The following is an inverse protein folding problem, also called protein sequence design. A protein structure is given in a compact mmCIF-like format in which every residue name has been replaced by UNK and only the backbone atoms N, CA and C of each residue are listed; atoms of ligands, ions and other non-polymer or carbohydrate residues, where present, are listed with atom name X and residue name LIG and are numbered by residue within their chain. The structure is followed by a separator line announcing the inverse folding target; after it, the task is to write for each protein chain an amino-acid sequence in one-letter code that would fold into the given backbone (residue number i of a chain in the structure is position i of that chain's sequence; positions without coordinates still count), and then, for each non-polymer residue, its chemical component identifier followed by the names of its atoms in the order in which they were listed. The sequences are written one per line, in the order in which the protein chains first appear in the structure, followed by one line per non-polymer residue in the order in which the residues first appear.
data_IF_587005306043
#
_entry.id   IF_587005306043
#
_cell.length_a   1.000
_cell.length_b   1.000
_cell.length_c   1.000
_cell.angle_alpha   90.00
_cell.angle_beta   90.00
_cell.angle_gamma   90.00
#
_symmetry.space_group_name_H-M   'P 1'
#
loop_
_entity.id
_entity.type
_entity.pdbx_description
1 polymer ?
#
# COMPACT_ATOMS: atom_id res chain seq x y z
N UNK A 1 -10.01 -10.38 -57.50
CA UNK A 1 -10.04 -12.06 -57.50
C UNK A 1 -9.91 -12.29 -56.23
N UNK A 2 -10.44 -13.08 -55.73
CA UNK A 2 -10.38 -14.08 -54.92
C UNK A 2 -10.10 -13.69 -53.72
N UNK A 3 -10.84 -13.46 -52.20
CA UNK A 3 -10.72 -13.90 -50.65
C UNK A 3 -9.39 -15.03 -50.40
N UNK A 4 -8.80 -14.74 -49.41
CA UNK A 4 -8.61 -15.95 -48.74
C UNK A 4 -7.97 -15.15 -46.95
N UNK A 5 -8.84 -15.36 -45.97
CA UNK A 5 -8.69 -15.17 -45.08
C UNK A 5 -8.94 -16.78 -43.81
N UNK A 6 -7.27 -16.53 -43.49
CA UNK A 6 -7.32 -18.27 -42.81
C UNK A 6 -6.72 -17.39 -41.33
N UNK A 7 -8.17 -18.28 -40.59
CA UNK A 7 -7.54 -18.05 -38.76
C UNK A 7 -6.17 -19.23 -38.12
N UNK A 8 -5.39 -18.77 -37.46
CA UNK A 8 -4.89 -19.63 -37.05
C UNK A 8 -4.91 -20.52 -35.72
N UNK A 9 -5.22 -21.39 -36.21
CA UNK A 9 -5.36 -22.33 -34.95
C UNK A 9 -4.17 -23.30 -34.12
N UNK A 10 -4.48 -23.16 -32.75
CA UNK A 10 -3.40 -23.46 -32.09
C UNK A 10 -2.81 -24.87 -32.18
N UNK A 11 -1.82 -24.76 -32.18
CA UNK A 11 -1.59 -26.28 -31.96
C UNK A 11 -1.20 -27.19 -30.53
N UNK A 12 -2.12 -27.90 -30.51
CA UNK A 12 -1.85 -28.94 -29.33
C UNK A 12 -0.84 -29.68 -29.77
N UNK A 13 0.09 -29.71 -28.86
CA UNK A 13 1.39 -30.84 -29.03
C UNK A 13 0.67 -32.21 -28.94
N UNK A 14 0.51 -33.08 -29.52
CA UNK A 14 0.40 -34.81 -28.98
C UNK A 14 1.80 -34.92 -29.11
N UNK A 15 2.30 -35.60 -27.17
CA UNK A 15 3.33 -36.32 -27.21
C UNK A 15 2.88 -37.84 -27.75
N UNK A 16 3.88 -38.00 -28.84
CA UNK A 16 4.06 -39.30 -29.27
C UNK A 16 4.71 -40.27 -28.20
N UNK A 17 4.32 -41.29 -27.41
CA UNK A 17 4.90 -41.94 -26.93
C UNK A 17 5.73 -43.26 -28.02
N UNK A 18 7.19 -43.29 -27.44
CA UNK A 18 7.67 -44.31 -28.22
C UNK A 18 7.44 -45.35 -26.98
N UNK A 19 7.00 -46.68 -27.70
CA UNK A 19 7.07 -47.85 -26.87
C UNK A 19 8.19 -48.72 -27.75
N UNK A 20 8.95 -49.38 -27.04
CA UNK A 20 10.29 -50.12 -27.21
C UNK A 20 9.14 -51.60 -27.56
N UNK A 21 9.46 -52.17 -28.71
CA UNK A 21 9.03 -53.56 -28.64
C UNK A 21 10.17 -54.41 -28.90
N UNK A 22 9.86 -55.86 -27.79
CA UNK A 22 11.28 -56.79 -27.86
C UNK A 22 10.38 -57.90 -28.91
N UNK A 23 11.56 -58.31 -29.33
CA UNK A 23 11.19 -59.93 -30.94
C UNK A 23 10.16 -60.53 -30.25
N UNK A 24 9.64 -60.89 -29.51
CA UNK A 24 8.42 -61.71 -29.12
C UNK A 24 6.98 -61.23 -29.00
N UNK A 25 6.61 -59.84 -29.58
CA UNK A 25 5.61 -59.41 -29.77
C UNK A 25 4.67 -59.02 -28.22
N UNK A 26 5.20 -59.28 -26.88
CA UNK A 26 4.27 -58.87 -25.58
C UNK A 26 4.67 -57.73 -24.84
N UNK A 27 3.23 -56.91 -24.87
CA UNK A 27 3.09 -55.72 -24.53
C UNK A 27 3.38 -55.79 -22.89
N UNK A 28 4.60 -55.14 -22.49
CA UNK A 28 4.25 -55.16 -20.67
C UNK A 28 3.66 -53.80 -20.41
N UNK A 29 2.82 -53.20 -19.30
CA UNK A 29 2.78 -51.80 -19.11
C UNK A 29 3.94 -51.69 -18.27
N UNK A 30 4.53 -50.68 -18.59
CA UNK A 30 5.59 -49.93 -18.06
C UNK A 30 4.79 -49.30 -16.83
N UNK A 31 5.03 -49.53 -15.10
CA UNK A 31 4.96 -49.21 -14.37
C UNK A 31 5.80 -47.84 -14.45
N UNK A 32 5.66 -47.35 -14.52
CA UNK A 32 6.29 -45.94 -14.78
C UNK A 32 5.02 -44.81 -13.81
N UNK A 33 4.97 -45.00 -12.61
CA UNK A 33 4.71 -44.07 -11.73
C UNK A 33 5.65 -42.57 -11.88
N UNK A 34 5.26 -41.62 -12.56
CA UNK A 34 5.68 -40.81 -12.70
C UNK A 34 4.78 -39.95 -11.39
N UNK A 35 5.65 -39.77 -10.64
CA UNK A 35 5.34 -38.80 -9.22
C UNK A 35 5.89 -37.59 -9.86
N UNK A 36 4.46 -36.91 -10.42
CA UNK A 36 4.14 -36.03 -10.37
C UNK A 36 4.43 -34.78 -9.03
N UNK A 37 5.88 -34.78 -8.42
CA UNK A 37 5.56 -33.64 -7.23
C UNK A 37 4.90 -32.50 -7.42
N UNK A 38 4.08 -32.21 -6.79
CA UNK A 38 2.57 -31.30 -6.87
C UNK A 38 3.84 -29.94 -6.38
N UNK A 39 4.30 -29.51 -7.38
CA UNK A 39 4.79 -27.64 -7.25
C UNK A 39 3.88 -27.01 -5.91
N UNK A 40 3.98 -27.18 -4.85
CA UNK A 40 3.18 -26.70 -3.92
C UNK A 40 3.53 -25.02 -4.00
N UNK A 41 2.31 -24.46 -4.34
CA UNK A 41 2.29 -22.94 -4.40
C UNK A 41 3.36 -22.15 -3.58
N UNK A 42 3.86 -21.03 -3.91
CA UNK A 42 4.94 -20.61 -2.63
C UNK A 42 3.87 -19.55 -1.75
N UNK A 43 4.77 -20.18 -0.62
CA UNK A 43 4.01 -19.87 1.08
C UNK A 43 4.87 -18.56 1.59
N UNK A 44 4.22 -17.98 2.35
CA UNK A 44 5.14 -16.79 3.47
C UNK A 44 5.83 -17.29 4.64
N UNK A 45 6.44 -16.60 4.60
CA UNK A 45 7.78 -17.47 5.57
C UNK A 45 7.76 -16.38 6.73
N UNK A 46 7.38 -15.34 6.28
CA UNK A 46 7.37 -14.13 7.43
C UNK A 46 8.74 -13.41 7.58
N UNK A 47 8.57 -12.14 7.77
CA UNK A 47 10.05 -11.17 7.93
C UNK A 47 11.05 -11.11 8.46
N UNK A 48 10.95 -12.28 9.63
CA UNK A 48 12.01 -12.50 10.25
C UNK A 48 13.10 -13.57 9.32
N UNK A 49 12.77 -14.43 9.04
CA UNK A 49 13.28 -15.21 7.67
C UNK A 49 14.46 -13.91 6.78
N UNK A 50 13.73 -13.43 6.24
CA UNK A 50 14.33 -12.00 5.04
C UNK A 50 15.49 -11.63 6.21
N UNK A 51 15.75 -11.36 7.30
CA UNK A 51 16.35 -10.82 8.20
C UNK A 51 17.78 -11.57 8.20
N UNK A 52 17.66 -13.06 8.39
CA UNK A 52 18.79 -13.85 8.13
C UNK A 52 19.78 -13.54 7.08
N UNK A 53 19.92 -13.12 6.41
CA UNK A 53 20.53 -12.71 4.87
C UNK A 53 20.63 -11.31 4.40
N UNK A 54 19.40 -10.54 4.89
CA UNK A 54 19.14 -9.29 4.23
C UNK A 54 18.87 -8.24 5.74
N UNK A 55 20.27 -8.45 6.57
CA UNK A 55 19.83 -7.41 8.15
C UNK A 55 19.89 -6.03 7.77
N UNK A 56 20.61 -5.42 6.83
CA UNK A 56 20.45 -4.24 6.16
C UNK A 56 19.07 -3.37 5.91
N UNK A 57 18.86 -4.21 4.72
CA UNK A 57 17.33 -4.20 4.61
C UNK A 57 16.00 -3.92 5.22
N UNK A 58 16.29 -4.75 6.40
CA UNK A 58 15.47 -5.44 7.99
C UNK A 58 15.69 -4.13 8.22
N UNK A 59 16.86 -4.17 8.90
CA UNK A 59 17.04 -2.56 10.09
C UNK A 59 16.27 -1.22 9.29
N UNK A 60 16.47 -1.00 8.18
CA UNK A 60 15.71 -0.01 7.60
C UNK A 60 14.47 0.18 7.23
N UNK A 61 13.86 -1.05 7.53
CA UNK A 61 12.18 -1.26 7.20
C UNK A 61 11.20 -1.46 8.60
N UNK A 62 12.27 -1.89 9.48
CA UNK A 62 11.18 -1.65 10.62
C UNK A 62 11.35 -0.48 11.13
N UNK A 63 12.40 0.85 10.71
CA UNK A 63 12.11 1.90 11.18
C UNK A 63 11.18 3.21 10.17
N UNK A 64 10.28 2.26 9.22
CA UNK A 64 9.76 3.30 7.94
C UNK A 64 7.84 2.95 8.30
N UNK A 65 7.58 3.77 8.02
CA UNK A 65 5.98 3.89 8.00
C UNK A 65 5.46 2.42 7.97
N UNK A 66 5.73 1.90 6.28
CA UNK A 66 5.37 0.50 6.22
C UNK A 66 5.46 -0.79 7.16
N UNK A 67 6.05 -0.33 8.35
CA UNK A 67 6.64 -1.89 9.23
C UNK A 67 5.19 -1.14 10.56
N UNK A 68 4.68 -0.01 10.49
CA UNK A 68 3.47 -0.13 12.00
C UNK A 68 2.01 0.19 11.14
N UNK A 69 1.52 0.00 9.80
CA UNK A 69 0.03 0.24 9.27
C UNK A 69 -0.97 -0.26 9.97
N UNK A 70 -0.51 -1.30 10.56
CA UNK A 70 -1.86 -1.81 11.37
C UNK A 70 -1.61 -2.45 12.61
N UNK A 71 -2.62 -2.41 13.66
CA UNK A 71 -2.43 -3.67 14.58
C UNK A 71 -3.84 -3.79 14.88
N UNK A 72 -3.95 -4.50 15.83
CA UNK A 72 -5.56 -4.54 16.81
C UNK A 72 -5.32 -3.49 17.91
N UNK A 73 -6.28 -2.89 18.17
CA UNK A 73 -6.29 -1.57 19.04
C UNK A 73 -6.17 -1.79 20.60
N UNK A 74 -6.21 -3.22 21.11
CA UNK A 74 -5.16 -3.86 22.45
C UNK A 74 -3.59 -3.85 22.07
N UNK A 75 -3.09 -3.70 21.12
CA UNK A 75 -1.84 -3.66 20.83
C UNK A 75 -1.12 -1.95 20.63
N UNK A 76 -1.77 -1.81 20.02
CA UNK A 76 -1.50 0.02 19.94
C UNK A 76 -1.24 0.65 20.51
N UNK A 77 -0.11 1.54 20.54
CA UNK A 77 0.37 2.76 21.48
C UNK A 77 -0.18 3.71 21.46
N UNK A 78 -1.01 3.99 19.70
CA UNK A 78 -1.19 5.07 19.62
C UNK A 78 -3.12 5.00 19.94
N UNK A 79 -3.68 4.03 19.74
CA UNK A 79 -4.47 3.66 20.20
C UNK A 79 -4.58 4.20 22.20
N UNK A 80 -4.20 3.46 22.99
CA UNK A 80 -3.85 3.90 24.00
C UNK A 80 -3.90 5.49 24.15
N UNK A 81 -4.00 6.55 23.55
CA UNK A 81 -3.44 7.86 23.67
C UNK A 81 -5.33 8.15 23.79
N UNK A 82 -6.11 7.65 23.37
CA UNK A 82 -7.44 7.46 23.28
C UNK A 82 -8.24 7.37 24.83
N UNK A 83 -7.63 6.70 25.58
CA UNK A 83 -8.11 5.93 26.79
C UNK A 83 -8.41 7.34 27.94
N UNK A 84 -9.19 7.48 28.35
CA UNK A 84 -10.08 8.78 29.10
C UNK A 84 -10.40 9.55 29.03
N UNK A 85 -10.20 10.19 27.18
CA UNK A 85 -10.32 11.22 26.18
C UNK A 85 -11.97 11.41 26.26
N UNK A 86 -12.67 12.90 26.23
CA UNK A 86 -14.24 12.80 25.75
C UNK A 86 -13.34 14.18 24.27
N UNK A 87 -13.65 13.73 23.45
CA UNK A 87 -13.31 14.21 22.21
C UNK A 87 -14.21 14.93 20.98
N UNK A 88 -14.79 15.86 20.84
CA UNK A 88 -15.55 16.35 19.99
C UNK A 88 -15.20 16.56 18.40
N UNK A 89 -15.85 15.77 17.91
CA UNK A 89 -16.50 15.21 16.32
C UNK A 89 -16.64 16.52 15.98
N UNK A 90 -17.90 17.51 16.48
CA UNK A 90 -18.52 18.35 15.73
C UNK A 90 -20.07 17.88 15.65
N UNK A 91 -20.90 19.03 15.12
CA UNK A 91 -22.16 18.70 15.06
C UNK A 91 -22.71 18.14 13.15
N UNK A 92 -22.98 16.19 13.26
CA UNK A 92 -23.83 16.62 13.75
C UNK A 92 -23.06 15.09 14.73
N UNK A 93 -21.97 14.66 14.67
CA UNK A 93 -21.59 13.61 15.09
C UNK A 93 -21.33 13.62 17.10
N UNK A 94 -21.03 14.84 17.58
CA UNK A 94 -20.80 15.18 19.39
C UNK A 94 -19.76 14.35 19.58
N UNK A 95 -19.78 14.74 20.75
CA UNK A 95 -18.57 14.52 21.94
C UNK A 95 -18.16 12.76 21.93
N UNK A 96 -17.47 11.88 21.90
CA UNK A 96 -17.14 10.82 22.24
C UNK A 96 -16.50 10.91 23.39
N UNK A 97 -16.86 9.87 24.26
CA UNK A 97 -15.97 9.50 25.48
C UNK A 97 -15.45 8.48 25.26
N UNK A 98 -14.30 7.71 25.61
CA UNK A 98 -13.17 6.61 25.01
C UNK A 98 -12.82 6.00 26.92
N UNK A 99 -12.81 4.30 26.55
CA UNK A 99 -12.64 3.89 27.46
C UNK A 99 -11.29 3.05 27.16
N UNK A 100 -10.20 2.16 27.86
CA UNK A 100 -9.90 1.17 27.68
C UNK A 100 -10.21 -0.18 28.38
N UNK A 101 -10.61 -1.06 28.09
CA UNK A 101 -11.42 -2.43 28.69
C UNK A 101 -10.21 -3.43 28.40
N UNK A 102 -10.59 -4.72 28.81
CA UNK A 102 -9.92 -5.90 28.74
C UNK A 102 -9.93 -6.42 26.86
N UNK A 103 -10.28 -5.71 26.59
CA UNK A 103 -10.48 -6.06 24.89
C UNK A 103 -10.29 -5.21 23.97
N UNK A 104 -9.24 -3.86 24.43
CA UNK A 104 -8.47 -2.54 24.11
C UNK A 104 -10.00 -1.66 24.27
N UNK A 105 -9.62 -0.76 23.32
CA UNK A 105 -10.12 0.65 23.16
C UNK A 105 -11.78 0.24 22.61
N UNK A 106 -12.60 1.32 23.53
CA UNK A 106 -13.98 1.47 23.62
C UNK A 106 -14.82 2.78 23.59
N UNK A 107 -15.63 3.26 23.04
CA UNK A 107 -16.05 4.64 23.04
C UNK A 107 -17.61 4.35 23.31
N UNK A 108 -18.48 5.70 23.47
CA UNK A 108 -19.49 6.17 23.42
C UNK A 108 -19.87 7.34 23.45
N UNK A 109 -20.85 7.97 22.56
CA UNK A 109 -21.34 9.44 22.48
C UNK A 109 -21.95 9.72 23.85
N UNK A 110 -21.84 11.25 23.62
CA UNK A 110 -22.34 11.48 24.58
C UNK A 110 -23.88 11.49 24.63
N UNK A 111 -24.35 11.32 22.90
CA UNK A 111 -26.16 11.18 23.28
C UNK A 111 -26.44 10.08 23.73
N UNK A 112 -25.61 8.90 23.65
CA UNK A 112 -25.92 7.62 23.77
C UNK A 112 -25.12 6.68 25.00
N UNK A 113 -25.14 7.32 26.06
CA UNK A 113 -24.67 7.30 27.16
C UNK A 113 -24.98 6.00 27.95
N UNK A 114 -26.37 5.68 27.99
CA UNK A 114 -27.46 4.63 27.98
C UNK A 114 -27.00 3.49 27.69
N UNK A 115 -26.34 3.64 26.45
CA UNK A 115 -26.11 2.32 25.28
C UNK A 115 -24.51 1.66 25.86
N UNK A 116 -24.17 0.26 25.16
CA UNK A 116 -22.87 -0.28 25.44
C UNK A 116 -22.22 0.43 24.69
N UNK A 117 -20.77 0.19 25.20
CA UNK A 117 -19.94 1.00 24.23
C UNK A 117 -19.71 0.02 23.30
N UNK A 118 -19.41 0.84 22.23
CA UNK A 118 -18.98 0.88 20.85
C UNK A 118 -17.22 0.22 21.35
N UNK A 119 -16.99 -1.10 20.36
CA UNK A 119 -15.74 -1.54 20.56
C UNK A 119 -14.98 -1.08 19.42
N UNK A 120 -13.72 -0.97 19.21
CA UNK A 120 -12.77 -0.30 18.23
C UNK A 120 -11.71 -1.52 18.11
N UNK A 121 -11.85 -2.02 16.98
CA UNK A 121 -10.99 -3.41 16.73
C UNK A 121 -9.62 -3.12 16.48
N UNK A 122 -9.93 -2.35 15.97
CA UNK A 122 -8.17 -1.97 14.70
C UNK A 122 -7.99 -0.75 15.01
N UNK A 123 -6.62 -0.31 14.81
CA UNK A 123 -5.69 0.50 14.31
C UNK A 123 -5.29 0.29 13.15
N UNK A 124 -5.53 1.66 12.18
CA UNK A 124 -5.42 1.69 10.70
C UNK A 124 -4.05 2.90 10.29
N UNK A 125 -3.24 2.82 10.29
CA UNK A 125 -2.57 3.42 9.67
C UNK A 125 -1.27 3.88 10.72
N UNK A 126 0.13 4.21 10.23
CA UNK A 126 1.49 4.30 10.69
C UNK A 126 1.44 5.53 12.23
N UNK A 127 0.11 6.46 11.84
CA UNK A 127 0.43 7.56 13.02
C UNK A 127 1.97 8.60 12.62
N UNK A 128 2.38 8.67 11.87
CA UNK A 128 3.47 9.27 11.13
C UNK A 128 2.25 10.75 10.59
N UNK A 129 2.12 10.11 9.60
CA UNK A 129 0.22 11.76 9.59
C UNK A 129 -0.71 11.09 10.24
N UNK A 130 -1.49 10.05 9.94
CA UNK A 130 -2.44 9.79 11.10
C UNK A 130 -2.18 8.44 11.20
N UNK A 131 -3.59 8.20 11.69
CA UNK A 131 -3.82 6.65 12.63
C UNK A 131 -5.28 6.66 12.91
N UNK A 132 -6.42 6.02 12.15
CA UNK A 132 -7.69 5.94 12.05
C UNK A 132 -8.21 4.55 12.88
N UNK A 133 -9.32 4.43 13.68
CA UNK A 133 -9.99 3.09 14.16
C UNK A 133 -10.42 2.38 12.99
N UNK A 134 -10.64 1.32 13.30
CA UNK A 134 -11.79 0.73 12.38
C UNK A 134 -12.33 -0.64 13.27
N UNK A 135 -13.34 -0.63 12.87
CA UNK A 135 -14.25 -1.78 13.23
C UNK A 135 -14.98 -2.60 12.26
N UNK A 136 -15.22 -3.89 12.09
CA UNK A 136 -15.92 -4.68 11.34
C UNK A 136 -16.93 -4.78 11.87
N UNK A 137 -17.84 -4.82 11.12
CA UNK A 137 -19.54 -4.93 11.17
C UNK A 137 -20.25 -6.09 10.65
N UNK A 138 -20.87 -6.65 11.08
CA UNK A 138 -22.21 -7.03 9.97
C UNK A 138 -23.45 -6.46 9.11
N UNK A 139 -23.25 -6.48 7.88
CA UNK A 139 -24.06 -5.38 7.52
C UNK A 139 -24.88 -6.54 6.12
N UNK A 140 -26.28 -5.88 6.16
CA UNK A 140 -27.05 -7.08 5.15
C UNK A 140 -26.78 -6.58 4.25
N UNK A 141 -26.73 -5.38 3.88
CA UNK A 141 -26.05 -5.13 2.17
C UNK A 141 -24.54 -5.98 1.89
N UNK A 142 -23.90 -5.71 2.55
CA UNK A 142 -22.56 -6.50 2.18
C UNK A 142 -21.56 -7.82 2.89
N UNK A 143 -21.04 -8.52 2.26
CA UNK A 143 -20.32 -9.54 2.81
C UNK A 143 -19.02 -8.61 3.89
N UNK A 144 -18.60 -8.26 3.48
CA UNK A 144 -17.52 -6.99 4.17
C UNK A 144 -17.72 -5.65 4.59
N UNK A 145 -17.98 -5.38 5.67
CA UNK A 145 -18.64 -3.99 6.33
C UNK A 145 -17.54 -3.44 7.12
N UNK A 146 -17.07 -1.94 7.13
CA UNK A 146 -16.81 -1.65 8.96
C UNK A 146 -17.26 -0.18 8.96
N UNK A 147 -17.06 0.35 10.34
CA UNK A 147 -16.97 1.80 10.76
C UNK A 147 -15.65 2.28 10.66
N UNK A 148 -15.22 2.99 9.70
CA UNK A 148 -14.05 3.76 9.87
C UNK A 148 -14.44 4.80 10.58
N UNK A 149 -13.83 5.08 11.97
CA UNK A 149 -14.07 5.73 12.99
C UNK A 149 -13.71 7.51 12.96
N UNK A 150 -15.01 8.04 13.40
CA UNK A 150 -15.03 9.55 13.09
C UNK A 150 -13.66 10.58 13.22
N UNK A 151 -12.98 9.80 14.30
CA UNK A 151 -11.73 10.80 14.82
C UNK A 151 -10.71 9.56 14.67
N UNK A 152 -9.48 10.67 14.17
CA UNK A 152 -8.37 10.00 14.12
C UNK A 152 -7.33 10.57 14.93
N UNK A 153 -6.37 10.09 15.56
CA UNK A 153 -4.83 10.65 16.18
C UNK A 153 -4.05 11.33 14.67
N UNK A 154 -3.30 12.43 14.51
CA UNK A 154 -2.38 12.89 13.99
C UNK A 154 -0.71 13.45 14.33
N UNK A 155 -0.04 12.13 14.03
CA UNK A 155 1.25 12.78 14.25
C UNK A 155 2.08 14.02 14.16
N UNK A 156 1.42 14.58 12.70
CA UNK A 156 2.43 16.04 12.46
C UNK A 156 2.21 16.38 13.37
N UNK A 157 1.41 17.14 14.09
CA UNK A 157 0.69 18.09 15.11
C UNK A 157 0.76 17.24 16.62
N UNK A 158 0.31 15.80 16.43
CA UNK A 158 0.45 15.28 18.12
C UNK A 158 -1.14 15.43 18.64
N UNK A 159 -1.75 15.71 18.02
CA UNK A 159 -3.51 15.85 18.17
C UNK A 159 -4.61 14.64 17.57
N UNK A 160 -5.68 14.94 18.49
CA UNK A 160 -6.76 14.31 17.38
C UNK A 160 -7.70 15.22 16.93
N UNK A 161 -8.09 14.52 15.37
CA UNK A 161 -9.18 15.30 14.54
C UNK A 161 -10.11 13.96 13.90
N UNK A 162 -10.91 15.28 13.23
CA UNK A 162 -11.99 14.33 11.59
C UNK A 162 -10.87 13.82 11.12
N UNK A 163 -11.20 12.52 10.87
CA UNK A 163 -10.66 11.31 10.44
C UNK A 163 -10.50 11.98 8.60
N UNK A 164 -9.67 11.79 8.03
CA UNK A 164 -9.61 12.15 6.46
C UNK A 164 -10.27 11.92 5.73
N UNK A 165 -10.70 12.75 4.50
CA UNK A 165 -12.65 12.51 3.78
C UNK A 165 -13.52 12.62 4.86
N UNK A 166 -13.67 12.78 6.02
CA UNK A 166 -14.95 12.80 6.74
C UNK A 166 -15.27 14.18 7.57
N UNK A 167 -14.70 15.50 6.50
CA UNK A 167 -14.95 16.80 6.80
C UNK A 167 -15.81 16.73 5.38
N UNK A 168 -17.24 17.78 6.07
CA UNK A 168 -18.63 18.03 5.16
C UNK A 168 -19.36 16.72 4.65
N UNK A 169 -19.14 15.36 5.43
CA UNK A 169 -19.70 14.09 5.31
C UNK A 169 -20.82 14.67 6.41
N UNK A 170 -22.44 13.88 5.71
CA UNK A 170 -23.59 13.99 6.71
C UNK A 170 -23.59 11.99 6.84
N UNK A 171 -24.12 11.80 8.28
CA UNK A 171 -24.27 10.63 8.37
C UNK A 171 -26.12 9.90 8.09
N UNK A 172 -25.86 9.42 7.29
CA UNK A 172 -26.93 8.70 6.29
C UNK A 172 -28.20 7.76 7.52
N UNK A 173 -27.60 7.15 8.70
CA UNK A 173 -27.97 6.51 9.73
C UNK A 173 -27.12 6.25 10.81
N UNK A 174 -27.65 6.01 11.58
CA UNK A 174 -27.05 6.25 12.97
C UNK A 174 -25.52 5.75 13.04
N UNK A 175 -25.66 4.40 13.02
CA UNK A 175 -23.93 3.76 12.62
C UNK A 175 -23.59 5.13 11.72
N UNK A 176 -24.07 6.13 10.66
CA UNK A 176 -22.46 7.01 10.69
C UNK A 176 -22.28 8.17 11.47
N UNK A 177 -23.16 8.27 12.37
CA UNK A 177 -22.66 9.36 13.70
C UNK A 177 -21.72 8.56 14.48
N UNK A 178 -21.46 7.63 14.11
CA UNK A 178 -19.94 6.54 14.69
C UNK A 178 -18.78 6.78 13.60
N UNK A 179 -19.17 6.80 12.42
CA UNK A 179 -17.96 6.84 11.57
C UNK A 179 -18.28 6.69 9.91
N UNK A 180 -17.77 6.97 9.18
CA UNK A 180 -18.01 6.53 7.58
C UNK A 180 -18.12 4.78 7.28
N UNK A 181 -19.59 4.32 7.15
CA UNK A 181 -19.72 3.40 6.89
C UNK A 181 -19.12 2.70 5.49
N UNK A 182 -18.23 1.93 5.79
CA UNK A 182 -17.73 0.89 4.16
C UNK A 182 -17.89 -0.11 4.23
N UNK A 183 -17.99 -0.29 2.82
CA UNK A 183 -18.54 -1.84 2.33
C UNK A 183 -17.86 -2.04 1.09
N UNK A 184 -17.92 -3.60 1.54
CA UNK A 184 -17.11 -4.78 0.26
C UNK A 184 -16.20 -3.96 -0.22
N UNK A 185 -15.80 -3.63 -1.36
CA UNK A 185 -14.41 -3.35 -1.77
C UNK A 185 -13.17 -2.29 -0.97
N UNK A 186 -14.24 -1.48 -0.59
CA UNK A 186 -13.75 -0.02 0.13
C UNK A 186 -13.10 -1.19 1.59
N UNK A 187 -13.75 -1.63 2.41
CA UNK A 187 -13.32 -1.75 3.46
C UNK A 187 -12.39 -3.00 3.26
N UNK A 188 -12.26 -3.95 2.27
CA UNK A 188 -11.17 -5.11 1.75
C UNK A 188 -10.04 -3.86 1.48
N UNK A 189 -9.71 -2.78 0.86
CA UNK A 189 -8.63 -2.20 0.69
C UNK A 189 -8.04 -1.56 1.98
N UNK A 190 -8.94 -1.28 3.06
CA UNK A 190 -8.01 -1.00 4.17
C UNK A 190 -7.34 -2.10 4.85
N UNK A 191 -7.84 -3.29 5.23
CA UNK A 191 -7.10 -4.28 5.14
C UNK A 191 -5.81 -4.54 4.07
N UNK A 192 -6.33 -4.50 2.58
CA UNK A 192 -4.97 -4.91 1.74
C UNK A 192 -4.02 -4.01 1.74
N UNK A 193 -4.44 -2.74 2.02
CA UNK A 193 -3.07 -1.34 2.10
C UNK A 193 -2.60 -1.56 3.36
N UNK A 194 -2.91 -2.02 4.56
CA UNK A 194 -2.20 -1.90 5.71
C UNK A 194 -1.81 -2.97 6.16
N UNK A 195 -2.15 -4.34 5.46
CA UNK A 195 -1.41 -5.41 6.10
C UNK A 195 -0.70 -6.31 4.78
N UNK A 196 0.19 -7.08 5.34
CA UNK A 196 0.88 -8.03 4.20
C UNK A 196 0.04 -9.13 3.96
N UNK A 197 -0.97 -9.68 4.55
CA UNK A 197 -2.19 -10.57 4.83
C UNK A 197 -3.22 -10.03 5.62
N UNK A 198 -4.27 -10.44 5.34
CA UNK A 198 -5.33 -10.92 5.75
C UNK A 198 -6.88 -10.49 5.10
N UNK A 199 -8.09 -11.54 5.04
CA UNK A 199 -9.40 -11.58 4.70
C UNK A 199 -10.12 -11.37 5.54
N UNK A 200 -11.03 -10.67 5.49
CA UNK A 200 -12.18 -10.37 6.14
C UNK A 200 -13.56 -11.63 6.12
N UNK A 201 -13.59 -11.99 7.14
CA UNK A 201 -14.69 -12.84 7.19
C UNK A 201 -15.74 -12.81 8.51
N UNK A 202 -17.12 -11.78 7.98
CA UNK A 202 -17.70 -11.49 9.07
C UNK A 202 -17.05 -10.02 9.47
N UNK A 203 -17.21 -10.25 10.64
CA UNK A 203 -16.75 -9.62 12.08
C UNK A 203 -15.20 -9.16 12.02
N UNK A 204 -14.48 -10.02 11.56
CA UNK A 204 -12.99 -10.54 11.65
C UNK A 204 -11.93 -10.80 10.53
N UNK A 205 -10.98 -10.38 10.95
CA UNK A 205 -9.63 -10.96 9.75
C UNK A 205 -9.10 -11.82 10.22
N UNK A 206 -9.27 -13.33 9.44
CA UNK A 206 -8.52 -14.02 9.37
C UNK A 206 -6.95 -13.99 8.58
N UNK A 207 -5.97 -15.08 8.78
CA UNK A 207 -4.82 -15.16 8.30
C UNK A 207 -3.98 -13.91 8.39
N UNK A 208 -4.30 -13.16 9.20
CA UNK A 208 -3.76 -12.08 9.18
C UNK A 208 -2.52 -11.87 9.45
N UNK A 209 -1.18 -11.14 8.65
CA UNK A 209 0.30 -10.43 8.82
C UNK A 209 0.05 -9.03 8.52
N UNK A 210 0.12 -8.20 9.95
CA UNK A 210 0.11 -7.18 10.00
C UNK A 210 1.38 -6.54 9.33
N UNK A 211 0.76 -5.29 9.15
CA UNK A 211 1.45 -4.51 8.40
C UNK A 211 2.08 -4.75 7.13
N UNK A 212 3.03 -3.87 6.11
CA UNK A 212 3.34 -3.58 4.83
C UNK A 212 4.61 -4.14 5.48
N UNK A 213 4.81 -5.65 4.87
CA UNK A 213 6.13 -6.02 5.28
C UNK A 213 6.87 -6.53 3.96
N UNK A 214 8.38 -7.06 3.88
CA UNK A 214 9.04 -7.67 2.98
C UNK A 214 8.12 -8.29 2.05
N UNK A 215 7.44 -9.07 2.26
CA UNK A 215 6.37 -10.04 1.50
C UNK A 215 5.05 -9.45 0.55
N UNK A 216 4.70 -8.46 1.46
CA UNK A 216 3.55 -7.72 0.84
C UNK A 216 4.31 -6.94 -0.51
N UNK A 217 5.67 -6.68 -0.98
CA UNK A 217 6.03 -5.98 -2.16
C UNK A 217 6.49 -7.01 -2.63
N UNK A 218 7.37 -8.37 -2.04
CA UNK A 218 7.89 -9.14 -2.56
C UNK A 218 7.15 -10.45 -2.83
N UNK A 219 6.28 -10.68 -2.33
CA UNK A 219 5.35 -11.77 -2.57
C UNK A 219 5.94 -13.35 -1.57
N UNK A 220 5.19 -14.20 -1.36
CA UNK A 220 5.80 -15.28 -0.82
C UNK A 220 7.19 -16.00 -0.78
N UNK A 221 7.78 -16.08 0.15
CA UNK A 221 9.60 -16.07 0.06
C UNK A 221 9.81 -17.35 0.24
N UNK A 222 8.95 -18.39 0.07
CA UNK A 222 9.31 -19.63 0.73
C UNK A 222 10.34 -20.13 -0.33
N UNK A 223 9.98 -20.02 -1.60
CA UNK A 223 10.65 -20.73 -2.35
C UNK A 223 11.94 -19.97 -3.16
N UNK A 224 12.27 -18.77 -2.74
CA UNK A 224 13.44 -17.96 -2.61
C UNK A 224 13.73 -18.28 -1.43
N UNK A 225 13.93 -18.65 -0.25
CA UNK A 225 14.57 -18.65 0.83
C UNK A 225 15.15 -20.54 0.74
N UNK A 226 14.28 -21.26 0.11
CA UNK A 226 14.80 -22.53 -0.05
C UNK A 226 15.68 -22.94 -1.20
N UNK A 227 15.88 -22.33 -2.30
CA UNK A 227 16.37 -22.13 -3.26
C UNK A 227 18.06 -21.35 -2.49
N UNK A 228 17.89 -19.82 -2.26
CA UNK A 228 18.85 -19.40 -1.55
C UNK A 228 19.93 -20.07 -0.25
N UNK A 229 18.80 -20.61 0.21
CA UNK A 229 20.03 -21.62 1.43
C UNK A 229 20.77 -22.90 0.57
N UNK A 230 19.98 -23.61 -0.45
CA UNK A 230 20.68 -24.43 -1.03
C UNK A 230 21.85 -24.02 -2.07
N UNK A 231 22.12 -22.84 -2.60
CA UNK A 231 23.19 -22.38 -3.30
C UNK A 231 24.26 -21.52 -2.34
N UNK A 232 25.38 -21.61 -2.67
CA UNK A 232 26.67 -20.68 -1.87
C UNK A 232 27.01 -19.68 -2.28
N UNK A 233 26.25 -19.57 -3.87
CA UNK A 233 25.56 -17.98 -4.42
C UNK A 233 24.52 -17.67 -4.73
N UNK A 234 23.55 -17.50 -4.59
CA UNK A 234 22.06 -17.27 -5.00
C UNK A 234 22.01 -16.00 -5.82
N UNK A 235 21.81 -16.01 -7.01
CA UNK A 235 21.38 -15.37 -8.00
C UNK A 235 20.72 -14.24 -7.88
N UNK A 236 21.28 -12.63 -8.08
CA UNK A 236 20.08 -11.73 -7.37
C UNK A 236 18.87 -12.11 -8.57
N UNK A 237 18.04 -12.45 -8.10
CA UNK A 237 16.42 -12.65 -8.80
C UNK A 237 15.39 -11.90 -7.03
N UNK A 238 14.53 -10.88 -7.67
CA UNK A 238 13.76 -10.28 -7.14
C UNK A 238 12.24 -11.75 -6.63
N UNK A 239 11.85 -12.04 -5.60
CA UNK A 239 10.88 -12.81 -5.26
C UNK A 239 9.56 -12.17 -6.01
N UNK A 240 8.91 -13.08 -6.46
CA UNK A 240 7.05 -12.70 -6.86
C UNK A 240 7.43 -12.08 -8.13
N UNK A 241 8.14 -11.41 -8.77
CA UNK A 241 8.04 -10.71 -9.95
C UNK A 241 9.19 -11.33 -11.41
N UNK A 242 8.91 -11.75 -12.15
CA UNK A 242 9.74 -11.81 -13.54
C UNK A 242 10.10 -10.57 -13.64
N UNK A 243 10.44 -9.35 -13.36
CA UNK A 243 10.85 -8.19 -14.20
C UNK A 243 10.40 -7.12 -12.87
N UNK A 244 11.23 -5.73 -13.09
CA UNK A 244 11.26 -4.75 -11.85
C UNK A 244 11.67 -3.54 -12.98
N UNK A 245 10.44 -3.03 -13.98
CA UNK A 245 10.06 -2.25 -14.65
C UNK A 245 9.18 -1.03 -14.03
N UNK A 246 9.38 -0.21 -14.79
CA UNK A 246 8.71 1.12 -14.28
C UNK A 246 7.01 1.03 -13.89
N UNK A 247 6.61 -0.14 -14.56
CA UNK A 247 5.27 -0.22 -14.92
C UNK A 247 4.79 -0.96 -13.31
N UNK A 248 6.29 -2.14 -13.46
CA UNK A 248 5.89 -2.49 -12.34
C UNK A 248 6.20 -2.09 -11.09
N UNK A 249 6.59 -1.53 -10.87
CA UNK A 249 7.12 -0.51 -9.70
C UNK A 249 6.10 0.22 -9.48
N UNK A 250 5.12 0.69 -10.42
CA UNK A 250 4.12 2.09 -10.54
C UNK A 250 3.06 1.54 -10.21
N UNK A 251 2.59 0.23 -10.81
CA UNK A 251 1.59 -0.71 -10.01
C UNK A 251 1.36 -1.46 -8.66
N UNK A 252 3.21 -1.20 -8.24
CA UNK A 252 3.04 -2.21 -6.73
C UNK A 252 2.91 -0.96 -6.10
N UNK A 253 3.51 -0.06 -6.11
CA UNK A 253 3.33 1.43 -5.23
C UNK A 253 1.80 1.64 -5.48
N UNK A 254 1.45 2.28 -6.47
CA UNK A 254 0.38 2.67 -6.58
C UNK A 254 -1.17 1.49 -6.09
N UNK A 255 -0.79 0.40 -6.15
CA UNK A 255 -2.05 -0.28 -5.19
C UNK A 255 -2.07 -0.17 -3.79
N UNK A 256 -1.58 0.61 -3.52
CA UNK A 256 -1.91 1.57 -1.93
C UNK A 256 -1.73 3.10 -2.06
N UNK A 257 -0.35 3.42 -2.72
CA UNK A 257 -0.62 5.06 -3.05
C UNK A 257 -1.94 5.75 -4.21
N UNK A 258 -2.52 5.08 -4.55
CA UNK A 258 -3.63 5.06 -5.43
C UNK A 258 -3.15 5.62 -6.82
N UNK A 259 -3.35 5.08 -7.93
CA UNK A 259 -3.29 5.12 -9.45
C UNK A 259 -4.84 6.15 -9.36
N UNK A 260 -4.70 6.85 -10.73
CA UNK A 260 -5.35 7.48 -11.06
C UNK A 260 -6.94 7.22 -11.42
N UNK A 261 -6.78 5.88 -12.38
CA UNK A 261 -7.68 5.19 -12.42
C UNK A 261 -8.69 4.09 -10.74
N UNK A 262 -7.97 4.76 -9.44
CA UNK A 262 -8.74 4.24 -8.55
C UNK A 262 -9.28 5.41 -7.94
N UNK A 263 -9.18 6.57 -7.99
CA UNK A 263 -9.87 7.68 -7.96
C UNK A 263 -10.94 8.27 -8.86
N UNK A 264 -12.00 9.27 -7.84
CA UNK A 264 -13.61 9.94 -8.88
C UNK A 264 -12.68 10.77 -9.79
N UNK A 265 -13.11 10.45 -11.06
CA UNK A 265 -12.87 11.54 -12.48
C UNK A 265 -13.08 12.66 -11.86
N UNK A 266 -14.49 13.19 -10.66
CA UNK A 266 -14.50 14.39 -11.12
C UNK A 266 -13.81 14.81 -9.23
N UNK A 267 -13.00 14.23 -8.80
CA UNK A 267 -12.06 14.79 -7.41
C UNK A 267 -10.86 14.71 -8.16
N UNK A 268 -10.42 14.10 -9.36
CA UNK A 268 -9.36 13.71 -10.25
C UNK A 268 -8.76 15.50 -10.99
N UNK A 269 -10.43 15.77 -11.03
CA UNK A 269 -10.26 17.16 -12.24
C UNK A 269 -10.17 18.59 -11.38
N UNK A 270 -11.13 18.10 -9.93
CA UNK A 270 -11.94 19.37 -9.21
C UNK A 270 -10.39 19.89 -8.40
N UNK A 271 -9.88 18.98 -8.04
CA UNK A 271 -9.53 18.86 -5.92
C UNK A 271 -7.87 18.30 -6.69
N UNK A 272 -7.06 19.50 -6.24
CA UNK A 272 -5.92 19.58 -6.25
C UNK A 272 -5.42 19.13 -5.25
N UNK A 273 -6.23 18.28 -4.00
CA UNK A 273 -6.09 17.99 -3.01
C UNK A 273 -5.52 16.14 -3.10
N UNK A 274 -5.86 15.56 -4.30
CA UNK A 274 -6.19 14.24 -4.31
C UNK A 274 -4.70 14.04 -5.38
N UNK A 275 -3.91 15.06 -5.71
CA UNK A 275 -2.92 14.79 -6.10
C UNK A 275 -1.58 15.12 -5.32
N UNK A 276 -1.92 16.03 -4.18
CA UNK A 276 -0.84 15.95 -3.33
C UNK A 276 -0.88 14.39 -2.22
N UNK A 277 -2.22 13.70 -2.41
CA UNK A 277 -2.03 12.67 -1.30
C UNK A 277 -1.46 11.21 -1.96
N UNK A 278 -1.85 11.21 -3.18
CA UNK A 278 -1.60 10.47 -4.29
C UNK A 278 -0.52 10.63 -5.08
N UNK A 279 0.51 10.05 -4.30
CA UNK A 279 1.95 10.95 -5.84
C UNK A 279 2.01 9.79 -6.79
N UNK A 280 1.24 8.79 -6.91
CA UNK A 280 1.60 8.07 -8.40
C UNK A 280 0.50 9.34 -9.61
N UNK A 281 -0.02 9.89 -8.98
CA UNK A 281 -1.57 10.76 -10.14
C UNK A 281 -0.40 11.63 -10.13
N UNK A 282 0.28 12.84 -9.47
CA UNK A 282 1.39 13.46 -9.75
C UNK A 282 2.35 13.20 -10.54
N UNK A 283 2.97 12.03 -10.34
CA UNK A 283 4.02 11.80 -10.77
C UNK A 283 3.90 11.71 -12.40
N UNK A 284 2.93 10.72 -12.84
CA UNK A 284 2.56 10.32 -13.99
C UNK A 284 2.15 11.49 -14.93
N UNK A 285 1.84 13.03 -14.17
CA UNK A 285 2.04 14.07 -14.84
C UNK A 285 3.20 14.94 -15.00
N UNK A 286 4.07 14.47 -14.72
CA UNK A 286 5.90 15.08 -14.18
C UNK A 286 6.06 14.84 -15.96
N UNK A 287 7.27 15.49 -16.55
CA UNK A 287 7.84 15.90 -17.75
C UNK A 287 9.03 14.37 -17.30
N UNK A 288 9.87 14.48 -16.43
CA UNK A 288 11.12 13.79 -15.83
C UNK A 288 10.49 12.50 -15.83
N UNK A 289 8.93 11.92 -15.55
CA UNK A 289 8.35 10.51 -15.35
C UNK A 289 8.16 10.39 -17.13
N UNK A 290 7.60 11.44 -17.99
CA UNK A 290 7.11 10.96 -19.33
C UNK A 290 8.42 10.81 -20.80
N UNK A 291 9.51 11.38 -19.90
CA UNK A 291 10.70 11.72 -21.01
C UNK A 291 11.79 10.94 -20.41
N UNK A 292 11.30 9.95 -19.17
CA UNK A 292 12.62 9.21 -18.98
C UNK A 292 12.88 7.54 -19.76
N UNK A 293 11.97 7.37 -20.64
CA UNK A 293 12.41 6.12 -21.39
C UNK A 293 12.25 4.94 -20.44
N UNK A 294 11.34 5.10 -19.44
CA UNK A 294 11.27 4.10 -18.38
C UNK A 294 12.01 3.79 -17.70
N UNK A 295 13.23 5.03 -17.12
CA UNK A 295 14.26 5.14 -16.11
C UNK A 295 14.31 5.60 -14.89
N UNK A 296 12.82 6.82 -15.08
CA UNK A 296 12.18 7.53 -13.55
C UNK A 296 11.03 6.13 -13.01
N UNK A 297 11.75 5.48 -11.73
CA UNK A 297 10.61 5.53 -10.73
C UNK A 297 10.52 5.83 -9.34
N UNK A 298 9.61 5.35 -8.75
CA UNK A 298 9.50 5.83 -6.97
C UNK A 298 10.96 5.65 -6.45
N UNK A 299 11.48 4.50 -6.44
CA UNK A 299 12.80 3.99 -6.40
C UNK A 299 14.29 5.00 -6.69
N UNK A 300 13.96 5.93 -8.11
CA UNK A 300 14.60 6.27 -8.34
C UNK A 300 15.34 7.76 -7.13
N UNK A 301 14.39 8.11 -6.38
CA UNK A 301 14.46 9.23 -5.13
C UNK A 301 14.30 8.79 -4.04
N UNK A 302 13.55 7.51 -3.84
CA UNK A 302 13.02 6.78 -2.40
C UNK A 302 13.83 6.03 -2.44
N UNK A 303 14.37 5.67 -1.54
CA UNK A 303 14.93 3.74 -0.65
C UNK A 303 13.35 3.22 -0.07
N UNK A 304 12.83 2.00 -1.04
CA UNK A 304 11.44 1.39 -0.72
C UNK A 304 11.75 0.75 0.96
N UNK A 305 12.85 0.56 1.11
CA UNK A 305 13.35 0.14 2.62
C UNK A 305 13.35 0.94 3.69
N UNK A 306 13.11 2.72 3.30
CA UNK A 306 14.27 3.38 4.65
C UNK A 306 12.85 4.73 4.06
N UNK A 307 12.38 4.81 5.60
CA UNK A 307 11.39 5.72 6.25
C UNK A 307 11.84 7.54 4.80
N UNK A 308 10.55 7.45 4.27
CA UNK A 308 10.57 8.63 3.22
C UNK A 308 11.59 9.93 3.95
N UNK A 309 11.14 10.37 5.22
CA UNK A 309 11.95 11.38 5.96
C UNK A 309 13.39 11.50 6.26
N UNK A 310 14.01 10.36 6.12
CA UNK A 310 15.09 9.70 6.61
C UNK A 310 16.13 10.58 5.38
N UNK A 311 16.01 10.50 4.33
CA UNK A 311 16.22 11.12 3.53
C UNK A 311 16.69 12.83 3.57
N UNK A 312 17.39 13.72 3.04
CA UNK A 312 17.40 14.76 3.42
C UNK A 312 16.98 15.62 1.92
N UNK A 313 16.68 17.02 1.95
CA UNK A 313 16.18 17.68 1.13
C UNK A 313 17.44 17.95 0.06
N UNK A 314 18.82 18.23 0.61
CA UNK A 314 20.50 18.16 -0.46
C UNK A 314 20.57 17.06 -1.14
N UNK A 315 19.82 15.85 -0.18
CA UNK A 315 19.89 14.47 -0.88
C UNK A 315 19.03 13.90 -1.76
N UNK A 316 17.65 14.50 -2.23
CA UNK A 316 16.77 14.35 -2.42
C UNK A 316 17.31 15.58 -4.01
N UNK A 317 17.55 16.92 -3.56
CA UNK A 317 18.20 17.98 -4.62
C UNK A 317 19.15 17.23 -5.63
N UNK A 318 20.45 15.98 -5.09
CA UNK A 318 21.46 15.39 -5.76
C UNK A 318 20.78 14.80 -6.97
N UNK A 319 19.52 14.05 -6.91
CA UNK A 319 18.86 13.12 -7.53
C UNK A 319 18.39 13.99 -8.67
N UNK A 320 17.43 15.09 -8.30
CA UNK A 320 17.17 16.30 -9.42
C UNK A 320 18.34 16.47 -10.62
N UNK A 321 19.54 16.89 -9.85
CA UNK A 321 20.53 17.49 -10.22
C UNK A 321 21.40 15.56 -11.29
N UNK A 322 21.09 14.67 -10.68
CA UNK A 322 21.54 13.40 -11.42
C UNK A 322 21.27 13.85 -13.62
N UNK A 323 19.98 14.47 -13.20
CA UNK A 323 19.59 14.44 -14.88
C UNK A 323 19.93 15.54 -15.27
N UNK A 324 19.59 17.29 -14.03
CA UNK A 324 20.01 18.33 -14.79
C UNK A 324 20.87 19.02 -14.07
N UNK A 325 21.77 19.28 -15.16
CA UNK A 325 22.92 19.40 -14.98
C UNK A 325 23.33 20.84 -16.21
N UNK A 326 24.35 22.03 -15.58
CA UNK A 326 24.65 22.78 -16.21
C UNK A 326 24.74 23.03 -17.51
N UNK A 327 25.47 21.82 -18.43
CA UNK A 327 26.37 21.41 -19.58
C UNK A 327 25.63 20.47 -20.35
N UNK A 328 24.10 20.22 -19.91
CA UNK A 328 23.16 19.50 -20.17
C UNK A 328 22.00 20.36 -21.23
N UNK A 329 21.98 19.71 -22.49
CA UNK A 329 21.27 20.56 -23.82
C UNK A 329 20.17 20.09 -23.65
N UNK A 330 19.49 18.51 -23.08
CA UNK A 330 18.25 18.41 -22.52
C UNK A 330 17.64 18.34 -21.91
N UNK A 331 18.48 18.53 -20.51
CA UNK A 331 17.88 18.81 -19.25
C UNK A 331 18.51 19.59 -18.43
N UNK A 332 18.68 21.36 -19.20
CA UNK A 332 19.36 22.16 -18.24
C UNK A 332 19.46 22.31 -16.70
N UNK A 333 19.66 22.78 -16.45
CA UNK A 333 19.96 23.36 -14.82
C UNK A 333 19.37 24.21 -14.68
N UNK A 334 18.63 24.50 -13.69
CA UNK A 334 17.63 25.86 -13.49
C UNK A 334 18.44 26.79 -13.27
N UNK A 335 18.06 27.95 -14.12
CA UNK A 335 18.54 28.75 -14.37
C UNK A 335 18.55 30.17 -13.05
N UNK A 336 17.21 30.13 -12.08
CA UNK A 336 16.87 30.50 -11.08
C UNK A 336 18.42 30.29 -9.82
N UNK A 337 17.87 28.79 -9.33
CA UNK A 337 19.06 28.09 -8.82
C UNK A 337 19.55 26.57 -9.01
N UNK A 338 20.55 26.97 -9.17
CA UNK A 338 21.15 25.85 -10.45
C UNK A 338 21.08 24.47 -9.71
N UNK A 339 21.49 24.46 -8.02
CA UNK A 339 21.76 23.57 -7.22
C UNK A 339 21.24 23.39 -6.11
N UNK A 340 20.00 23.79 -5.55
CA UNK A 340 19.48 24.07 -4.43
C UNK A 340 18.06 24.46 -4.57
N UNK A 341 17.28 24.50 -3.59
CA UNK A 341 16.15 24.77 -3.75
C UNK A 341 15.08 23.98 -4.59
N UNK A 342 15.49 22.70 -4.72
CA UNK A 342 14.57 22.49 -6.48
C UNK A 342 13.32 21.93 -5.73
N UNK A 343 13.41 20.92 -4.77
CA UNK A 343 12.33 20.44 -4.07
C UNK A 343 10.82 21.50 -3.24
N UNK A 344 11.54 22.73 -3.05
CA UNK A 344 10.91 24.02 -2.66
C UNK A 344 9.73 24.43 -3.20
N UNK A 345 10.75 24.81 -4.82
CA UNK A 345 10.23 25.58 -5.93
C UNK A 345 9.00 24.48 -6.74
N UNK A 346 9.63 23.13 -7.16
CA UNK A 346 8.85 22.28 -8.02
C UNK A 346 8.33 21.15 -7.50
N UNK A 347 8.18 20.69 -5.74
CA UNK A 347 7.70 19.84 -5.55
C UNK A 347 7.37 20.59 -4.07
N UNK A 348 6.90 21.74 -3.89
CA UNK A 348 6.08 22.30 -2.35
C UNK A 348 5.78 21.40 -1.88
N UNK A 349 5.45 21.21 -0.66
CA UNK A 349 5.10 21.09 0.53
C UNK A 349 3.76 21.86 0.69
N UNK A 350 2.42 21.13 0.79
CA UNK A 350 1.06 21.49 1.02
C UNK A 350 0.38 21.04 1.78
N UNK A 351 -0.18 21.92 2.57
CA UNK A 351 -1.34 21.46 3.94
C UNK A 351 -2.38 20.67 3.18
N UNK A 352 -2.72 19.05 3.86
CA UNK A 352 -3.72 18.59 3.71
C UNK A 352 -4.87 18.98 4.51
N UNK A 353 -6.19 18.18 4.71
CA UNK A 353 -7.30 18.03 5.91
C UNK A 353 -5.87 18.05 7.16
N UNK A 354 -6.72 18.39 8.71
CA UNK A 354 -6.02 18.22 9.60
C UNK A 354 -4.62 18.33 9.84
N UNK A 355 -4.15 19.19 8.85
CA UNK A 355 -2.40 19.98 9.00
C UNK A 355 -1.91 18.72 8.81
N UNK A 356 -2.08 17.53 7.71
CA UNK A 356 -0.75 16.90 7.12
C UNK A 356 -0.44 17.67 5.76
N UNK A 357 0.79 17.12 5.64
CA UNK A 357 1.21 17.92 5.09
C UNK A 357 2.07 16.91 4.10
N UNK A 358 2.18 17.08 2.43
CA UNK A 358 2.49 16.25 1.66
C UNK A 358 3.56 16.90 0.50
N UNK A 359 4.09 16.85 -0.27
CA UNK A 359 4.71 17.34 -0.84
C UNK A 359 3.94 16.84 -2.54
N UNK A 360 3.75 17.65 -3.25
CA UNK A 360 3.21 17.73 -4.97
C UNK A 360 4.47 17.07 -5.78
N UNK A 361 3.88 15.39 -6.24
CA UNK A 361 4.82 14.60 -7.16
C UNK A 361 4.36 15.09 -8.29
N UNK A 362 3.56 15.88 -8.67
CA UNK A 362 3.31 16.37 -10.59
C UNK A 362 5.08 17.60 -9.78
N UNK A 363 6.00 17.05 -10.47
CA UNK A 363 7.56 17.83 -10.61
C UNK A 363 7.48 18.80 -11.67
N UNK A 364 7.69 20.44 -11.43
CA UNK A 364 7.59 21.03 -12.53
C UNK A 364 7.87 21.96 -12.03
N UNK A 365 8.18 22.82 -13.15
CA UNK A 365 7.89 24.49 -13.00
C UNK A 365 6.71 25.19 -13.26
N UNK A 366 7.00 25.81 -11.76
CA UNK A 366 5.56 26.46 -11.18
C UNK A 366 5.49 27.95 -11.65
N UNK A 367 4.69 28.52 -12.03
CA UNK A 367 4.20 30.50 -12.25
C UNK A 367 4.11 30.69 -10.85
N UNK A 368 5.04 31.57 -10.75
CA UNK A 368 4.95 32.73 -8.98
C UNK A 368 3.63 32.74 -9.10
N UNK A 369 3.02 32.51 -7.73
CA UNK A 369 1.71 32.91 -7.13
C UNK A 369 1.25 34.25 -6.97
#
# INVERSE_FOLDING_TARGET
MMVAVASGFCLVTLCARCVAVDDKGEVRPSNVAESVASVSAPTYVGKQVCRECHPQNFDLHQHSGHADTFSRSVDSEIAKKYAGKALDAGNPYGVFHYEWGNEGLRTRRAADMDQAPFALQYAVGSGRNAMTLLTLIDDKESDAAGIEHRISWFGSHGDFGLTPGHIGMTPQDERGLLGNVVRGKSVRQCVYCHTTTGTIVGTEIVDLVADVNCEKCHGPGSEHVQQARRSETPPPFSIGRDRWDLEAELQLCGDCHRLPRNIDPVALREYSAELLRFQPVGMLRSECYLESDGNFMCSTCHNPHQDSKAKSTAAYEQDCLGCHQPDSDAHVACSVSPTSGCVECHMPATKFEQGMVFHDHWIRIRDAE
#
